data_IF_567568454594
#
_entry.id   IF_567568454594
#
_cell.length_a   1.000
_cell.length_b   1.000
_cell.length_c   1.000
_cell.angle_alpha   90.00
_cell.angle_beta   90.00
_cell.angle_gamma   90.00
#
_symmetry.space_group_name_H-M   'P 1'
#
loop_
_entity.id
_entity.type
_entity.pdbx_description
1 polymer ?
#
# COMPACT_ATOMS: atom_id res chain seq x y z
N UNK A 1 -14.19 0.33 -21.45
CA UNK A 1 -13.42 -0.06 -20.57
C UNK A 1 -13.15 -1.26 -19.61
N UNK A 2 -11.88 -1.68 -19.92
CA UNK A 2 -11.89 -3.11 -19.65
C UNK A 2 -11.45 -3.08 -18.21
N UNK A 3 -13.03 -3.21 -17.15
CA UNK A 3 -12.62 -3.04 -15.89
C UNK A 3 -11.29 -4.32 -15.02
N UNK A 4 -11.83 -5.42 -15.86
CA UNK A 4 -10.65 -6.46 -15.80
C UNK A 4 -8.74 -6.27 -15.76
N UNK A 5 -8.94 -5.62 -16.87
CA UNK A 5 -7.53 -4.99 -17.12
C UNK A 5 -6.98 -3.80 -16.22
N UNK A 6 -7.18 -3.25 -15.81
CA UNK A 6 -7.45 -1.64 -14.98
C UNK A 6 -6.92 -2.79 -13.92
N UNK A 7 -8.04 -4.04 -12.97
CA UNK A 7 -7.55 -4.10 -12.23
C UNK A 7 -6.42 -5.09 -12.37
N UNK A 8 -6.38 -5.53 -13.19
CA UNK A 8 -5.03 -6.25 -13.25
C UNK A 8 -3.61 -5.56 -12.90
N UNK A 9 -3.20 -4.45 -14.08
CA UNK A 9 -2.44 -3.81 -13.60
C UNK A 9 -2.45 -2.84 -12.43
N UNK A 10 -3.43 -2.59 -11.76
CA UNK A 10 -3.64 -2.11 -10.45
C UNK A 10 -3.08 -2.57 -9.52
N UNK A 11 -3.52 -4.26 -9.52
CA UNK A 11 -2.82 -5.20 -8.45
C UNK A 11 -1.29 -5.41 -9.27
N UNK A 12 -1.02 -5.29 -10.02
CA UNK A 12 0.56 -5.23 -10.33
C UNK A 12 1.11 -4.29 -9.81
N UNK A 13 0.69 -2.92 -10.25
CA UNK A 13 1.24 -1.73 -9.30
C UNK A 13 1.54 -2.16 -7.87
N UNK A 14 0.71 -2.47 -7.18
CA UNK A 14 -0.07 -2.53 -5.74
C UNK A 14 1.38 -3.43 -5.30
N UNK A 15 2.15 -4.48 -6.05
CA UNK A 15 2.73 -5.41 -5.72
C UNK A 15 4.19 -5.05 -5.76
N UNK A 16 4.33 -3.96 -6.23
CA UNK A 16 5.66 -3.50 -6.69
C UNK A 16 6.13 -2.31 -5.86
N UNK A 17 4.58 -1.24 -5.67
CA UNK A 17 4.85 0.24 -5.28
C UNK A 17 3.79 0.45 -4.36
N UNK A 18 4.12 1.58 -3.42
CA UNK A 18 2.70 1.85 -2.62
C UNK A 18 2.06 3.02 -3.45
N UNK A 19 0.87 2.82 -4.05
CA UNK A 19 -0.44 3.30 -4.66
C UNK A 19 -1.34 2.63 -3.93
N UNK A 20 -2.21 3.40 -3.35
CA UNK A 20 -3.85 3.20 -3.79
C UNK A 20 -4.90 3.77 -4.26
N UNK A 21 -6.01 3.38 -4.53
CA UNK A 21 -7.13 3.98 -4.84
C UNK A 21 -7.71 5.18 -4.39
N UNK A 22 -8.11 6.24 -5.32
CA UNK A 22 -8.46 7.39 -5.25
C UNK A 22 -10.21 7.42 -4.69
N UNK A 23 -10.82 7.24 -4.04
CA UNK A 23 -12.67 7.70 -3.72
C UNK A 23 -12.90 6.33 -4.33
N UNK A 24 -12.65 5.01 -4.20
CA UNK A 24 -13.00 3.94 -4.56
C UNK A 24 -12.65 3.53 -5.68
N UNK A 25 -12.26 4.66 -6.48
CA UNK A 25 -12.01 4.11 -7.88
C UNK A 25 -11.00 3.46 -8.50
N UNK A 26 -11.10 2.39 -9.21
CA UNK A 26 -9.80 1.55 -9.65
C UNK A 26 -9.24 2.26 -10.94
N UNK A 27 -9.39 3.13 -11.41
CA UNK A 27 -9.71 4.24 -13.09
C UNK A 27 -8.78 5.24 -12.20
N UNK A 28 -8.51 5.30 -11.18
CA UNK A 28 -7.19 6.26 -10.24
C UNK A 28 -6.67 6.27 -8.85
N UNK A 29 -5.53 6.26 -9.57
CA UNK A 29 -4.45 5.45 -8.40
C UNK A 29 -3.81 7.04 -8.33
N UNK A 30 -3.34 6.91 -6.72
CA UNK A 30 -2.39 7.86 -6.47
C UNK A 30 -1.05 6.84 -5.27
N UNK A 31 0.02 7.39 -5.88
CA UNK A 31 0.78 6.49 -4.88
C UNK A 31 2.34 7.44 -4.86
N UNK A 32 3.74 6.49 -4.61
CA UNK A 32 4.93 6.81 -4.44
C UNK A 32 5.58 5.97 -5.33
N UNK A 33 6.05 6.70 -6.56
CA UNK A 33 7.20 5.98 -6.72
C UNK A 33 8.76 5.72 -6.53
N UNK A 34 9.04 6.67 -5.62
CA UNK A 34 10.38 6.40 -5.02
C UNK A 34 10.33 7.33 -3.66
N UNK A 35 10.55 6.93 -2.43
CA UNK A 35 10.43 7.71 -1.21
C UNK A 35 12.17 7.42 -0.70
N UNK A 36 12.59 8.73 -0.62
CA UNK A 36 13.90 8.81 -0.14
C UNK A 36 13.55 9.68 1.66
N UNK A 37 14.98 9.89 2.13
CA UNK A 37 14.59 10.13 3.69
C UNK A 37 14.20 11.98 3.30
N UNK A 38 14.70 12.23 2.59
CA UNK A 38 14.39 13.87 1.72
C UNK A 38 13.43 14.67 1.17
N UNK A 39 12.93 13.07 0.14
CA UNK A 39 12.06 13.86 -0.89
C UNK A 39 11.11 11.97 -1.30
N UNK A 40 10.03 12.52 -1.16
CA UNK A 40 8.95 11.94 -1.42
C UNK A 40 8.28 12.35 -3.26
N UNK A 41 8.61 11.03 -3.85
CA UNK A 41 8.05 11.65 -5.69
C UNK A 41 6.95 10.85 -5.54
N UNK A 42 5.31 11.75 -5.52
CA UNK A 42 4.39 11.16 -6.13
C UNK A 42 3.69 11.88 -7.14
N UNK A 43 3.16 10.28 -7.71
CA UNK A 43 2.67 10.02 -9.06
C UNK A 43 0.87 9.92 -8.70
N UNK A 44 -0.10 10.31 -9.47
CA UNK A 44 -1.00 9.92 -9.43
C UNK A 44 -1.37 9.73 -10.93
N UNK A 45 -2.03 8.90 -11.15
CA UNK A 45 -2.11 7.42 -12.48
C UNK A 45 -3.67 8.02 -12.58
N UNK A 46 -4.39 8.13 -14.21
CA UNK A 46 -5.83 7.60 -14.35
C UNK A 46 -5.84 7.22 -15.70
N UNK A 47 -6.46 6.23 -15.84
CA UNK A 47 -6.97 5.55 -16.45
C UNK A 47 -8.53 5.86 -17.36
N UNK A 48 -8.26 6.46 -18.48
CA UNK A 48 -9.20 6.89 -19.53
C UNK A 48 -10.35 5.52 -19.56
N UNK A 49 -11.35 5.79 -20.30
CA UNK A 49 -12.26 5.10 -20.97
C UNK A 49 -12.01 4.03 -21.85
N UNK A 50 -10.66 4.63 -22.65
CA UNK A 50 -10.19 4.10 -24.17
C UNK A 50 -8.85 2.85 -23.72
N UNK A 51 -8.97 2.81 -22.75
CA UNK A 51 -7.97 2.09 -21.46
C UNK A 51 -8.29 -0.18 -22.31
N UNK A 52 -7.15 -0.15 -23.44
CA UNK A 52 -5.79 0.32 -22.88
C UNK A 52 -5.51 0.41 -23.98
N UNK A 53 -6.18 0.65 -24.88
CA UNK A 53 -5.88 1.13 -26.18
C UNK A 53 -4.91 2.70 -26.22
N UNK A 54 -5.13 3.30 -25.55
CA UNK A 54 -4.84 4.21 -25.24
C UNK A 54 -4.09 4.80 -23.80
N UNK A 55 -2.41 5.05 -23.34
CA UNK A 55 -1.89 5.22 -22.28
C UNK A 55 -3.02 5.90 -21.25
N UNK A 56 -2.20 5.40 -19.95
CA UNK A 56 -2.85 6.29 -18.88
C UNK A 56 -2.21 7.30 -18.69
N UNK A 57 -3.30 8.50 -18.33
CA UNK A 57 -2.80 9.84 -17.92
C UNK A 57 -1.77 9.81 -16.86
N UNK A 58 -0.65 10.53 -16.59
CA UNK A 58 -0.08 10.50 -15.48
C UNK A 58 -0.25 11.85 -14.99
N UNK A 59 -0.24 12.18 -14.05
CA UNK A 59 -0.16 13.34 -13.30
C UNK A 59 1.31 13.52 -12.55
N UNK A 60 2.10 14.48 -12.51
CA UNK A 60 3.51 14.62 -12.13
C UNK A 60 2.74 15.75 -10.71
N UNK A 61 3.40 14.80 -9.71
CA UNK A 61 3.94 16.18 -8.83
C UNK A 61 4.89 17.16 -9.11
N UNK A 62 4.56 18.68 -8.58
CA UNK A 62 5.64 19.81 -8.34
C UNK A 62 7.33 19.06 -8.66
N UNK A 63 7.53 18.35 -7.30
CA UNK A 63 9.05 17.96 -7.63
C UNK A 63 9.17 16.91 -8.07
N UNK A 64 8.41 16.20 -9.00
CA UNK A 64 9.22 15.19 -10.21
C UNK A 64 9.31 16.48 -11.51
N UNK A 65 8.67 17.28 -11.48
CA UNK A 65 8.84 18.19 -12.94
C UNK A 65 9.58 19.28 -12.49
N UNK A 66 10.31 19.89 -11.27
CA UNK A 66 10.97 20.43 -10.86
C UNK A 66 12.66 19.87 -11.31
N UNK A 67 12.76 18.65 -10.91
CA UNK A 67 13.77 17.40 -11.39
C UNK A 67 13.93 17.03 -12.66
N UNK A 68 12.49 16.93 -13.46
CA UNK A 68 12.73 16.03 -15.16
C UNK A 68 12.32 17.06 -15.62
N UNK A 69 11.79 18.68 -15.80
CA UNK A 69 11.37 19.75 -16.68
C UNK A 69 10.24 18.93 -17.26
N UNK A 70 10.57 18.74 -18.66
CA UNK A 70 9.52 18.17 -19.52
C UNK A 70 9.65 16.82 -19.51
N UNK A 71 9.03 15.47 -19.00
CA UNK A 71 9.40 14.10 -18.64
C UNK A 71 8.43 14.11 -20.18
N UNK A 72 9.59 13.29 -21.08
CA UNK A 72 9.12 12.37 -21.94
C UNK A 72 9.66 10.91 -21.87
N UNK A 73 8.46 10.20 -21.68
CA UNK A 73 8.47 8.48 -21.15
C UNK A 73 8.67 8.01 -22.58
N UNK A 74 9.23 7.29 -22.95
CA UNK A 74 9.53 5.96 -24.17
C UNK A 74 8.59 5.29 -24.34
N UNK A 75 7.76 4.41 -23.27
CA UNK A 75 6.97 3.68 -22.84
C UNK A 75 5.34 4.26 -23.07
N UNK A 76 5.23 5.85 -23.32
CA UNK A 76 4.31 6.53 -22.66
C UNK A 76 3.85 6.58 -24.47
N UNK A 77 4.95 7.16 -25.41
CA UNK A 77 5.14 7.69 -27.15
C UNK A 77 5.32 6.21 -27.43
N UNK A 78 5.48 4.68 -27.24
CA UNK A 78 5.28 3.66 -27.85
C UNK A 78 4.37 2.91 -27.24
N UNK A 79 3.33 3.36 -26.82
CA UNK A 79 2.62 2.71 -26.18
C UNK A 79 1.67 1.48 -26.92
N UNK A 80 1.21 0.63 -26.44
CA UNK A 80 0.62 -0.64 -27.41
C UNK A 80 -0.59 -1.23 -26.34
N UNK A 81 -1.33 -1.85 -26.89
CA UNK A 81 -2.81 -2.57 -26.14
C UNK A 81 -1.81 -3.35 -25.85
N UNK A 82 -0.96 -4.48 -25.69
CA UNK A 82 0.00 -5.32 -24.61
C UNK A 82 0.81 -4.48 -23.50
N UNK A 83 0.98 -3.22 -24.27
CA UNK A 83 1.70 -2.53 -22.83
C UNK A 83 1.73 -2.47 -21.52
N UNK A 84 2.21 -2.78 -20.44
CA UNK A 84 2.02 -2.46 -18.84
C UNK A 84 2.15 -1.05 -18.18
N UNK A 85 1.53 -0.91 -17.20
CA UNK A 85 1.77 0.31 -17.00
C UNK A 85 2.54 0.58 -15.75
N UNK A 86 3.35 -1.08 -15.47
CA UNK A 86 4.46 -0.99 -14.33
C UNK A 86 5.77 -0.58 -15.00
N UNK A 87 5.95 -0.91 -16.08
CA UNK A 87 6.95 -0.86 -17.45
C UNK A 87 7.52 1.53 -17.23
N UNK A 88 6.21 1.81 -17.22
CA UNK A 88 6.11 3.70 -17.62
C UNK A 88 6.55 4.04 -15.58
N UNK A 89 6.38 3.06 -15.10
CA UNK A 89 6.54 3.53 -13.49
C UNK A 89 8.38 3.38 -13.70
N UNK A 90 8.75 1.94 -13.55
CA UNK A 90 10.05 1.68 -13.53
C UNK A 90 10.83 2.84 -14.54
N UNK A 91 10.34 3.04 -16.00
CA UNK A 91 11.24 3.95 -16.68
C UNK A 91 10.77 5.46 -15.48
N UNK A 92 10.15 5.50 -15.25
CA UNK A 92 9.91 7.26 -14.17
C UNK A 92 11.30 6.86 -13.30
N UNK A 93 11.00 5.42 -12.41
CA UNK A 93 11.57 5.33 -11.59
C UNK A 93 13.22 5.35 -11.98
N UNK A 94 13.74 4.72 -13.01
CA UNK A 94 15.29 4.66 -13.39
C UNK A 94 15.34 6.58 -14.02
N UNK A 95 14.95 7.03 -14.38
CA UNK A 95 14.72 8.70 -14.80
C UNK A 95 14.93 9.39 -13.54
N UNK A 96 14.39 9.09 -12.48
CA UNK A 96 14.42 9.62 -11.03
C UNK A 96 15.85 9.64 -10.31
N UNK A 97 15.94 7.98 -10.72
CA UNK A 97 17.57 7.50 -9.74
C UNK A 97 18.44 8.72 -10.78
N UNK A 98 18.89 7.86 -11.96
CA UNK A 98 19.99 8.11 -12.95
C UNK A 98 19.94 10.24 -12.37
N UNK A 99 19.06 10.95 -12.83
CA UNK A 99 19.14 12.43 -12.24
C UNK A 99 19.27 12.83 -10.59
N UNK A 100 19.18 11.97 -9.55
CA UNK A 100 19.31 12.34 -8.52
C UNK A 100 20.62 12.09 -8.23
N UNK A 101 21.71 11.08 -9.00
CA UNK A 101 22.81 10.60 -8.52
C UNK A 101 23.67 11.54 -9.10
N UNK A 102 23.39 12.01 -10.16
CA UNK A 102 24.22 13.08 -11.24
C UNK A 102 24.77 14.48 -10.40
N UNK A 103 24.15 15.04 -9.15
CA UNK A 103 25.10 16.00 -8.70
C UNK A 103 24.57 16.35 -7.29
N UNK A 104 25.56 15.81 -6.24
CA UNK A 104 25.27 16.45 -4.74
C UNK A 104 25.69 17.95 -4.75
N UNK A 105 25.88 18.57 -5.48
CA UNK A 105 26.43 19.82 -5.01
C UNK A 105 26.14 21.00 -6.02
N UNK A 106 24.82 21.75 -5.60
CA UNK A 106 24.41 23.33 -5.69
C UNK A 106 23.07 23.44 -5.78
N UNK A 107 22.12 23.24 -5.34
CA UNK A 107 20.87 24.33 -4.82
C UNK A 107 21.73 24.59 -3.04
N UNK A 108 21.75 25.18 -3.06
CA UNK A 108 21.87 26.68 -2.84
C UNK A 108 21.60 27.71 -3.63
N UNK A 109 19.89 27.82 -3.09
CA UNK A 109 19.29 29.23 -3.17
C UNK A 109 19.62 30.25 -4.03
N UNK A 110 19.36 30.15 -4.95
CA UNK A 110 19.81 31.34 -6.15
C UNK A 110 18.40 31.15 -7.30
N UNK A 111 17.39 31.45 -6.86
CA UNK A 111 16.11 32.18 -7.60
C UNK A 111 16.28 33.41 -7.28
N UNK A 112 17.56 34.24 -8.14
CA UNK A 112 17.73 35.46 -8.53
C UNK A 112 16.52 35.91 -9.65
N UNK A 113 14.99 35.95 -9.27
CA UNK A 113 14.18 36.63 -9.96
C UNK A 113 14.83 38.12 -10.71
N UNK A 114 14.99 37.59 -12.06
CA UNK A 114 14.83 38.83 -13.24
C UNK A 114 13.83 39.78 -12.64
N UNK A 115 13.19 40.68 -11.43
CA UNK A 115 12.30 41.61 -11.48
C UNK A 115 13.26 42.23 -12.74
N UNK A 116 12.46 42.87 -13.63
CA UNK A 116 12.86 44.27 -14.20
C UNK A 116 12.45 45.40 -13.48
N UNK A 117 13.01 46.73 -14.07
CA UNK A 117 12.87 47.47 -12.97
C UNK A 117 11.92 48.18 -13.27
N UNK A 118 10.68 48.84 -12.01
CA UNK A 118 10.21 49.86 -11.35
C UNK A 118 10.65 50.35 -9.78
N UNK A 119 11.54 50.98 -9.68
CA UNK A 119 11.68 51.62 -8.67
C UNK A 119 10.55 52.51 -7.94
N UNK A 120 10.46 52.21 -6.90
CA UNK A 120 10.05 53.35 -5.60
C UNK A 120 10.44 52.74 -4.00
N UNK A 121 11.26 53.18 -3.66
CA UNK A 121 11.85 53.15 -2.11
C UNK A 121 10.94 53.63 -0.87
N UNK A 122 11.64 52.29 0.14
CA UNK A 122 11.53 52.41 1.40
C UNK A 122 10.66 53.26 2.10
N UNK A 123 10.32 52.14 3.31
CA UNK A 123 9.99 52.67 4.68
C UNK A 123 9.77 52.02 5.39
N UNK A 124 10.00 51.51 6.33
CA UNK A 124 9.71 50.51 7.81
C UNK A 124 8.83 48.81 7.99
N UNK A 125 10.12 48.06 8.49
CA UNK A 125 10.24 47.45 9.86
C UNK A 125 8.96 46.69 10.72
N UNK A 126 9.08 45.58 11.03
CA UNK A 126 8.40 45.27 11.87
C UNK A 126 8.89 43.68 11.99
N UNK A 127 9.52 43.56 12.80
CA UNK A 127 9.74 42.08 13.92
C UNK A 127 9.48 40.28 12.84
N UNK A 128 10.54 39.93 13.34
CA UNK A 128 10.78 38.48 13.88
C UNK A 128 10.34 38.15 14.62
N UNK A 129 9.18 37.65 14.80
CA UNK A 129 8.61 36.52 15.72
C UNK A 129 9.11 35.28 14.70
N UNK A 130 10.43 34.52 15.07
CA UNK A 130 10.84 33.02 15.29
C UNK A 130 9.71 32.55 16.50
N UNK A 131 8.57 31.91 15.70
CA UNK A 131 7.96 30.80 16.78
C UNK A 131 8.84 29.85 16.72
N UNK A 132 9.46 29.53 17.24
CA UNK A 132 10.58 28.12 17.80
C UNK A 132 9.23 27.25 18.31
N UNK A 133 8.53 26.95 17.29
CA UNK A 133 7.52 25.64 18.00
C UNK A 133 8.35 24.43 18.51
N UNK A 134 8.95 24.63 20.22
CA UNK A 134 9.62 23.80 20.64
C UNK A 134 8.36 22.71 20.98
N UNK A 135 8.88 21.31 20.26
CA UNK A 135 8.26 20.57 20.18
C UNK A 135 7.78 19.43 21.75
N UNK A 136 7.27 19.91 22.23
CA UNK A 136 6.70 19.12 23.79
C UNK A 136 6.52 17.53 23.47
N UNK A 137 7.87 17.37 23.77
CA UNK A 137 8.10 15.49 23.92
C UNK A 137 6.93 15.44 25.14
N UNK A 138 6.30 14.26 24.53
CA UNK A 138 5.48 14.11 25.75
C UNK A 138 6.24 13.09 26.66
N UNK A 139 6.23 13.79 28.19
CA UNK A 139 6.62 13.03 29.77
C UNK A 139 6.29 11.58 29.27
N UNK A 140 7.47 10.89 29.28
CA UNK A 140 7.84 9.19 29.08
C UNK A 140 7.73 8.61 30.68
N UNK A 141 7.90 9.88 31.38
CA UNK A 141 7.54 9.04 32.83
C UNK A 141 5.91 9.10 33.62
N UNK A 142 5.18 9.65 32.96
CA UNK A 142 3.97 9.93 33.01
C UNK A 142 2.87 8.94 32.75
N UNK A 143 3.53 7.50 31.97
CA UNK A 143 2.85 6.63 32.05
C UNK A 143 2.70 5.60 33.23
N UNK A 144 1.45 5.05 33.58
CA UNK A 144 1.75 4.50 34.83
C UNK A 144 2.40 3.66 34.54
N UNK A 145 3.02 2.54 36.12
CA UNK A 145 3.71 1.63 35.44
C UNK A 145 3.27 0.51 35.22
N UNK A 146 3.86 -0.46 34.37
CA UNK A 146 3.22 -1.30 33.25
C UNK A 146 2.78 -2.34 34.40
N UNK A 147 0.77 -2.33 33.91
CA UNK A 147 0.49 -3.04 34.57
C UNK A 147 1.05 -4.84 34.73
N UNK A 148 1.51 -5.11 35.40
CA UNK A 148 1.72 -6.37 35.91
C UNK A 148 0.46 -7.33 35.71
N UNK A 149 0.04 -8.00 34.59
CA UNK A 149 -1.16 -8.80 34.36
C UNK A 149 -0.27 -10.01 35.02
N UNK A 150 -0.72 -10.15 36.42
CA UNK A 150 -0.22 -11.25 37.02
C UNK A 150 -1.21 -12.75 36.22
N UNK A 151 -0.61 -13.27 36.06
CA UNK A 151 -1.17 -14.33 35.05
C UNK A 151 -1.87 -15.65 35.66
N UNK A 152 -2.93 -15.54 36.00
CA UNK A 152 -4.05 -16.50 36.89
C UNK A 152 -4.65 -16.58 36.07
N UNK A 153 -5.29 -17.03 35.42
CA UNK A 153 -6.61 -17.62 34.85
C UNK A 153 -5.97 -19.09 33.69
N UNK A 154 -5.95 -19.71 34.46
CA UNK A 154 -5.70 -21.53 34.10
C UNK A 154 -7.21 -21.90 34.35
N UNK A 155 -8.24 -21.73 33.44
CA UNK A 155 -9.62 -22.16 34.06
C UNK A 155 -9.24 -23.61 32.51
N UNK A 156 -8.89 -24.92 33.59
CA UNK A 156 -9.97 -25.76 32.69
C UNK A 156 -10.47 -26.43 33.03
N UNK A 157 -11.49 -26.42 31.56
CA UNK A 157 -12.83 -27.17 31.61
C UNK A 157 -13.11 -27.97 30.36
N UNK A 158 -12.66 -28.73 30.05
CA UNK A 158 -13.25 -30.05 30.36
C UNK A 158 -15.04 -29.95 29.98
N UNK A 159 -15.12 -30.96 28.91
CA UNK A 159 -16.48 -31.62 28.39
C UNK A 159 -17.25 -30.43 28.18
N UNK A 160 -17.67 -30.76 26.21
CA UNK A 160 -18.49 -31.30 26.20
C UNK A 160 -18.23 -31.72 24.54
N UNK A 161 -18.80 -33.13 24.43
CA UNK A 161 -19.43 -33.75 23.32
C UNK A 161 -20.83 -33.09 22.36
N UNK A 162 -20.98 -32.29 21.34
CA UNK A 162 -22.38 -32.31 20.14
C UNK A 162 -22.46 -32.02 18.94
N UNK A 163 -22.33 -33.32 18.63
CA UNK A 163 -23.18 -33.58 17.44
C UNK A 163 -23.93 -32.39 16.52
N UNK A 164 -23.04 -32.98 14.98
CA UNK A 164 -24.07 -32.65 14.29
C UNK A 164 -24.11 -33.46 13.30
N UNK A 165 -25.44 -34.54 13.36
CA UNK A 165 -25.55 -35.36 12.02
C UNK A 165 -25.49 -34.09 11.13
N UNK A 166 -25.12 -33.70 9.54
CA UNK A 166 -25.62 -35.14 8.58
C UNK A 166 -26.53 -34.41 7.86
N UNK A 167 -26.09 -33.66 6.78
CA UNK A 167 -26.68 -33.36 5.80
C UNK A 167 -26.00 -33.38 3.97
N UNK A 168 -26.59 -35.02 3.55
CA UNK A 168 -26.46 -35.81 2.25
C UNK A 168 -26.58 -34.30 1.45
N UNK A 169 -25.74 -33.88 0.40
CA UNK A 169 -25.94 -33.52 -0.98
C UNK A 169 -25.29 -34.23 -2.16
N UNK A 170 -25.31 -35.53 -2.60
CA UNK A 170 -25.37 -35.93 -3.90
C UNK A 170 -24.75 -35.06 -4.62
N UNK A 171 -23.60 -35.67 -5.48
CA UNK A 171 -22.74 -35.77 -6.22
C UNK A 171 -23.48 -35.00 -7.92
N UNK A 172 -22.91 -34.41 -8.85
CA UNK A 172 -22.66 -34.06 -10.05
C UNK A 172 -21.34 -34.77 -10.41
N UNK A 173 -20.89 -35.91 -11.13
CA UNK A 173 -19.90 -35.91 -11.70
C UNK A 173 -19.29 -35.44 -13.01
N UNK A 174 -18.48 -35.13 -13.42
CA UNK A 174 -17.76 -34.97 -14.09
C UNK A 174 -15.95 -35.31 -14.39
N UNK A 175 -15.77 -36.69 -14.95
CA UNK A 175 -14.69 -36.96 -15.30
C UNK A 175 -13.73 -36.09 -15.97
N UNK A 176 -12.47 -35.93 -15.85
CA UNK A 176 -11.63 -35.80 -16.49
C UNK A 176 -10.24 -36.37 -16.08
N UNK A 177 -9.68 -37.51 -16.42
CA UNK A 177 -8.53 -37.95 -16.29
C UNK A 177 -7.33 -36.88 -16.38
N UNK A 178 -6.66 -37.17 -15.33
CA UNK A 178 -5.42 -36.66 -15.58
C UNK A 178 -4.02 -37.64 -14.45
N UNK A 179 -3.05 -38.16 -15.84
CA UNK A 179 -2.28 -39.35 -15.00
C UNK A 179 -1.22 -38.90 -14.34
N UNK A 180 -1.04 -39.44 -12.98
CA UNK A 180 0.08 -38.90 -12.30
C UNK A 180 1.47 -39.42 -12.74
N UNK A 181 2.30 -38.81 -12.07
CA UNK A 181 3.63 -39.60 -12.56
C UNK A 181 4.34 -38.77 -10.51
N UNK A 182 4.38 -40.40 -9.79
CA UNK A 182 5.58 -40.40 -9.04
C UNK A 182 6.44 -39.61 -8.45
N UNK A 183 6.33 -38.81 -7.84
CA UNK A 183 7.96 -38.82 -7.12
C UNK A 183 7.67 -38.81 -5.32
N UNK A 184 8.26 -39.34 -5.31
CA UNK A 184 8.71 -39.73 -3.84
C UNK A 184 9.61 -39.05 -3.05
N UNK A 185 9.13 -37.63 -2.37
CA UNK A 185 9.54 -37.00 -1.18
C UNK A 185 9.86 -37.93 -0.15
N UNK A 186 10.91 -37.78 0.30
CA UNK A 186 10.96 -38.77 1.56
C UNK A 186 11.02 -36.59 2.25
N UNK A 187 10.21 -36.65 3.49
CA UNK A 187 10.19 -35.58 4.36
C UNK A 187 11.06 -36.02 5.48
N UNK A 188 12.21 -34.86 5.77
CA UNK A 188 13.52 -35.33 6.80
C UNK A 188 12.87 -34.72 8.07
N UNK A 189 12.61 -35.37 8.55
CA UNK A 189 12.09 -35.19 10.11
C UNK A 189 13.15 -34.12 10.95
N UNK A 190 13.04 -32.72 10.65
CA UNK A 190 13.52 -31.79 11.83
C UNK A 190 13.71 -30.49 11.23
N UNK A 191 13.30 -30.14 10.98
CA UNK A 191 13.19 -28.46 10.79
C UNK A 191 11.62 -27.48 11.30
N UNK A 192 12.29 -27.41 12.83
CA UNK A 192 11.01 -26.20 13.31
C UNK A 192 12.45 -24.93 13.13
N UNK A 193 11.71 -23.85 12.09
CA UNK A 193 12.53 -22.83 12.13
C UNK A 193 11.86 -21.60 11.68
N UNK A 194 11.34 -20.42 12.57
CA UNK A 194 11.10 -19.64 12.54
C UNK A 194 9.29 -19.06 12.59
N UNK A 195 8.75 -18.06 13.01
CA UNK A 195 7.51 -18.02 13.23
C UNK A 195 7.20 -16.90 11.78
N UNK A 196 7.54 -16.34 11.29
CA UNK A 196 7.67 -15.38 9.91
C UNK A 196 7.49 -16.21 8.63
N UNK A 197 7.41 -17.64 8.65
CA UNK A 197 6.88 -17.74 7.09
C UNK A 197 5.51 -18.25 6.76
N UNK A 198 4.89 -18.28 7.84
CA UNK A 198 3.41 -18.64 7.99
C UNK A 198 2.58 -18.10 7.43
N UNK A 199 2.72 -16.71 6.45
CA UNK A 199 1.88 -15.87 5.80
C UNK A 199 1.95 -15.62 4.59
N UNK A 200 3.16 -16.72 3.93
CA UNK A 200 3.27 -15.91 2.13
C UNK A 200 2.77 -17.31 1.05
N UNK A 201 2.09 -18.27 1.42
CA UNK A 201 1.51 -19.14 0.33
C UNK A 201 -0.15 -19.83 1.08
N UNK A 202 -0.42 -18.89 1.50
CA UNK A 202 -2.40 -18.83 1.21
C UNK A 202 -3.00 -18.42 0.33
N UNK A 203 -3.77 -19.05 -0.40
CA UNK A 203 -4.45 -18.66 -1.37
C UNK A 203 -6.01 -18.49 -0.32
N UNK A 204 -5.67 -17.42 0.84
CA UNK A 204 -6.51 -17.56 1.60
C UNK A 204 -7.54 -16.21 1.31
N UNK A 205 -8.99 -15.99 1.66
CA UNK A 205 -9.67 -14.87 1.58
C UNK A 205 -8.54 -13.10 1.91
N UNK A 206 -8.63 -12.18 1.31
CA UNK A 206 -7.76 -10.99 1.08
C UNK A 206 -7.87 -10.14 2.45
N UNK A 207 -6.98 -9.93 3.27
CA UNK A 207 -6.78 -9.21 4.19
C UNK A 207 -7.99 -8.53 5.04
N UNK A 208 -8.81 -7.74 3.74
CA UNK A 208 -9.38 -7.12 3.82
C UNK A 208 -11.39 -7.64 4.50
N UNK A 209 -11.10 -8.71 3.51
CA UNK A 209 -12.34 -10.13 3.81
C UNK A 209 -12.25 -10.16 5.25
N UNK A 210 -10.79 -10.70 5.77
CA UNK A 210 -10.40 -11.05 7.46
C UNK A 210 -10.47 -10.50 8.26
N UNK A 211 -10.36 -8.96 8.06
CA UNK A 211 -10.72 -7.46 9.03
C UNK A 211 -11.63 -7.66 9.11
N UNK A 212 -12.36 -7.55 8.01
CA UNK A 212 -14.04 -7.30 8.21
C UNK A 212 -15.14 -8.27 9.27
N UNK A 213 -14.80 -9.87 8.80
CA UNK A 213 -15.00 -11.19 9.33
C UNK A 213 -14.80 -10.55 11.00
N UNK A 214 -13.60 -10.53 10.99
CA UNK A 214 -12.99 -10.19 12.57
C UNK A 214 -13.86 -9.13 13.54
N UNK A 215 -14.49 -7.98 13.10
CA UNK A 215 -15.30 -6.96 13.45
C UNK A 215 -16.72 -7.51 13.50
N UNK A 216 -17.19 -8.25 12.46
CA UNK A 216 -18.55 -8.56 12.71
C UNK A 216 -18.72 -10.03 13.90
N UNK A 217 -17.53 -10.50 13.81
CA UNK A 217 -17.70 -11.47 15.15
C UNK A 217 -17.36 -10.73 16.65
N UNK A 218 -16.34 -9.68 16.57
CA UNK A 218 -16.76 -8.80 18.17
C UNK A 218 -17.86 -8.18 17.93
N UNK A 219 -18.90 -7.65 17.36
CA UNK A 219 -20.46 -7.32 17.32
C UNK A 219 -20.72 -8.50 18.02
N UNK A 220 -21.01 -9.54 17.59
CA UNK A 220 -22.13 -10.35 17.85
C UNK A 220 -21.57 -11.34 19.20
N UNK A 221 -20.26 -10.72 19.73
CA UNK A 221 -20.16 -11.30 21.50
C UNK A 221 -20.27 -9.94 22.30
N UNK A 222 -20.82 -9.31 21.74
CA UNK A 222 -21.31 -8.08 22.84
C UNK A 222 -22.81 -8.29 23.23
N UNK A 223 -23.77 -8.68 21.90
CA UNK A 223 -24.99 -9.31 21.87
C UNK A 223 -25.69 -10.32 23.03
N UNK A 224 -24.60 -11.20 23.36
CA UNK A 224 -24.89 -12.43 23.87
C UNK A 224 -24.73 -11.66 25.96
N UNK A 225 -24.14 -11.09 26.12
CA UNK A 225 -24.12 -10.41 27.77
C UNK A 225 -25.61 -10.11 27.95
N UNK A 226 -26.45 -9.64 27.57
CA UNK A 226 -27.63 -8.74 27.85
C UNK A 226 -28.58 -9.89 28.46
N UNK A 227 -28.62 -10.74 28.32
CA UNK A 227 -30.05 -11.64 28.69
C UNK A 227 -29.94 -12.89 29.98
N UNK A 228 -29.27 -12.38 30.75
CA UNK A 228 -29.29 -13.60 32.24
C UNK A 228 -29.31 -12.45 33.42
N UNK A 229 -30.34 -11.63 33.51
CA UNK A 229 -30.94 -10.93 34.13
C UNK A 229 -32.71 -11.01 34.28
N UNK A 230 -33.14 -12.10 34.72
CA UNK A 230 -34.43 -12.50 35.45
C UNK A 230 -34.40 -13.39 35.87
#
# INVERSE_FOLDING_TARGET
>A
MSQQRILKEAQAIASKYSFWMVSGDISHLYGFVLKTPEITYELEIKFGEKFPNTPPKLIFHDKIKELLGNVQLKTVNEWKEESNVIDIIDELKSKIENSSEGEPEQLTSNKTVKREDNLIPQASSSDESSDKEEYITPDLNAYPPEFHFDGDSSTSSSGDDLFFMGEDNKSNETTSDYSNPHQDEQIPENAVTSPNELFLNSKGPSVQIMTELSLIQQEYAYDQKGKNQG
#
